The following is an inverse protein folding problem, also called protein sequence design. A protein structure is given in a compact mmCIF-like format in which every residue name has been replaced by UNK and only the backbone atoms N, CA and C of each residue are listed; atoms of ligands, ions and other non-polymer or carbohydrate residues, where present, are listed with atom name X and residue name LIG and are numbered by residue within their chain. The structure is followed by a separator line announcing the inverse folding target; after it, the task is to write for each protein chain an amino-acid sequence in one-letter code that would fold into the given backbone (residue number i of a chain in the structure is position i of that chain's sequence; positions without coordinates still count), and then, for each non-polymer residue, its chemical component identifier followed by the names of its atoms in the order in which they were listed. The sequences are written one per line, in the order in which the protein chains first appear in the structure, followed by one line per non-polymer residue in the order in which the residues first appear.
data_IF_287375085109
#
_entry.id   IF_287375085109
#
_cell.length_a   1.000
_cell.length_b   1.000
_cell.length_c   1.000
_cell.angle_alpha   90.00
_cell.angle_beta   90.00
_cell.angle_gamma   90.00
#
_symmetry.space_group_name_H-M   'P 1'
#
loop_
_entity.id
_entity.type
_entity.pdbx_description
1 polymer ?
#
# COMPACT_ATOMS: atom_id res chain seq x y z
N UNK A 1 -17.98 -21.01 -34.75
CA UNK A 1 -16.96 -20.00 -34.31
C UNK A 1 -16.82 -20.42 -33.13
N UNK A 2 -16.19 -21.16 -32.48
CA UNK A 2 -16.19 -22.40 -31.45
C UNK A 2 -15.98 -21.29 -30.11
N UNK A 3 -16.70 -22.27 -29.14
CA UNK A 3 -16.06 -21.59 -27.66
C UNK A 3 -15.21 -21.87 -26.99
N UNK A 4 -14.48 -22.61 -27.64
CA UNK A 4 -12.62 -22.79 -27.18
C UNK A 4 -12.16 -21.52 -26.79
N UNK A 5 -12.17 -20.30 -27.87
CA UNK A 5 -12.14 -19.15 -27.85
C UNK A 5 -12.52 -18.02 -26.78
N UNK A 6 -14.08 -18.25 -26.42
CA UNK A 6 -14.59 -17.51 -25.04
C UNK A 6 -14.21 -18.01 -23.96
N UNK A 7 -13.83 -19.19 -23.60
CA UNK A 7 -13.65 -19.65 -22.49
C UNK A 7 -12.07 -19.99 -22.03
N UNK A 8 -11.17 -19.10 -23.39
CA UNK A 8 -9.97 -18.81 -22.52
C UNK A 8 -9.80 -17.40 -22.68
N UNK A 9 -10.67 -16.49 -23.14
CA UNK A 9 -10.69 -15.15 -23.12
C UNK A 9 -11.42 -15.47 -21.51
N UNK A 10 -12.20 -15.35 -21.10
CA UNK A 10 -12.77 -15.67 -19.71
C UNK A 10 -11.36 -16.14 -18.88
N UNK A 11 -10.82 -16.83 -19.17
CA UNK A 11 -9.88 -17.20 -18.24
C UNK A 11 -8.71 -16.37 -18.13
N UNK A 12 -8.43 -16.03 -18.82
CA UNK A 12 -7.22 -14.21 -19.14
C UNK A 12 -7.84 -13.23 -18.25
N UNK A 13 -9.62 -13.27 -18.57
CA UNK A 13 -9.77 -11.48 -17.61
C UNK A 13 -9.96 -11.78 -16.18
N UNK A 14 -10.74 -13.61 -15.62
CA UNK A 14 -10.83 -13.73 -14.57
C UNK A 14 -9.26 -13.98 -13.65
N UNK A 15 -7.92 -14.55 -14.64
CA UNK A 15 -6.64 -14.39 -13.82
C UNK A 15 -6.21 -12.65 -14.01
N UNK A 16 -5.91 -12.05 -14.66
CA UNK A 16 -6.24 -10.66 -14.86
C UNK A 16 -6.85 -9.71 -13.54
N UNK A 17 -8.08 -9.62 -13.56
CA UNK A 17 -8.91 -9.61 -12.54
C UNK A 17 -8.44 -9.80 -11.03
N UNK A 18 -7.96 -11.38 -10.91
CA UNK A 18 -7.66 -11.88 -9.40
C UNK A 18 -5.82 -11.22 -9.47
N UNK A 19 -4.83 -10.79 -10.21
CA UNK A 19 -3.82 -10.39 -10.32
C UNK A 19 -3.29 -8.96 -9.83
N UNK A 20 -4.68 -8.14 -10.53
CA UNK A 20 -5.06 -6.89 -9.30
C UNK A 20 -5.91 -6.49 -8.68
N UNK A 21 -6.84 -7.34 -8.12
CA UNK A 21 -7.32 -7.62 -7.04
C UNK A 21 -6.09 -7.77 -5.61
N UNK A 22 -4.88 -8.96 -6.19
CA UNK A 22 -4.12 -9.76 -5.08
C UNK A 22 -3.32 -8.06 -5.15
N UNK A 23 -3.30 -7.45 -6.04
CA UNK A 23 -2.12 -5.94 -5.91
C UNK A 23 -2.81 -5.18 -5.33
N UNK A 24 -4.33 -4.63 -5.19
CA UNK A 24 -4.95 -3.76 -5.30
C UNK A 24 -4.45 -3.48 -3.39
N UNK A 25 -5.10 -5.11 -3.07
CA UNK A 25 -5.10 -5.61 -1.71
C UNK A 25 -3.59 -5.59 -1.38
N UNK A 26 -2.36 -5.94 -1.94
CA UNK A 26 -1.11 -5.47 -1.20
C UNK A 26 -1.08 -4.55 -0.83
N UNK A 27 -0.71 -3.26 -2.42
CA UNK A 27 -0.74 -1.66 -1.89
C UNK A 27 -1.50 -1.46 -0.88
N UNK A 28 -2.76 -1.46 -0.48
CA UNK A 28 -3.39 -1.00 0.69
C UNK A 28 -2.90 -1.59 1.87
N UNK A 29 -2.68 -3.07 1.86
CA UNK A 29 -1.43 -3.06 3.31
C UNK A 29 -0.12 -2.32 3.06
N UNK A 30 0.33 -2.52 2.22
CA UNK A 30 2.16 -1.67 2.21
C UNK A 30 1.67 -0.39 3.01
N UNK A 31 0.76 0.18 2.14
CA UNK A 31 0.70 1.99 2.79
C UNK A 31 0.31 1.44 4.51
N UNK A 32 -1.06 0.21 4.94
CA UNK A 32 -1.27 0.53 6.64
C UNK A 32 0.47 0.07 7.08
N UNK A 33 0.75 -0.26 6.50
CA UNK A 33 2.27 -0.93 6.92
C UNK A 33 3.02 0.20 7.39
N UNK A 34 3.56 0.90 6.15
CA UNK A 34 4.17 2.40 5.92
C UNK A 34 3.78 2.98 7.57
N UNK A 35 2.18 3.69 7.42
CA UNK A 35 1.52 4.27 8.66
C UNK A 35 1.76 3.86 9.60
N UNK A 36 1.45 2.49 9.84
CA UNK A 36 2.36 2.19 11.53
C UNK A 36 3.68 2.23 11.81
N UNK A 37 4.28 2.31 10.79
CA UNK A 37 5.95 2.42 11.18
C UNK A 37 6.62 4.00 11.49
N UNK A 38 5.89 4.51 10.70
CA UNK A 38 6.06 6.00 10.88
C UNK A 38 4.80 6.24 12.22
N UNK A 39 4.14 5.88 12.69
CA UNK A 39 3.22 6.19 14.04
C UNK A 39 3.94 5.56 14.87
N UNK A 40 4.84 4.73 14.50
CA UNK A 40 5.61 4.10 15.97
C UNK A 40 6.73 5.32 16.16
N UNK A 41 7.46 5.55 14.87
CA UNK A 41 8.53 7.18 14.75
C UNK A 41 7.92 8.15 15.67
N UNK A 42 7.02 8.13 15.10
CA UNK A 42 5.97 9.84 16.00
C UNK A 42 5.59 8.85 17.62
N UNK A 43 5.54 8.34 17.75
CA UNK A 43 5.34 7.87 19.30
C UNK A 43 4.00 7.70 19.45
N UNK A 44 2.95 7.65 18.40
CA UNK A 44 1.35 7.48 18.54
C UNK A 44 1.68 6.10 19.11
N UNK A 45 0.64 5.29 19.41
CA UNK A 45 0.50 4.18 20.36
C UNK A 45 -1.52 4.14 20.17
N UNK A 46 -1.54 2.50 20.17
CA UNK A 46 -2.71 2.27 20.09
C UNK A 46 -4.02 2.73 19.03
N UNK A 47 -4.81 3.58 19.44
CA UNK A 47 -5.81 3.53 18.59
C UNK A 47 -5.32 4.97 17.59
N UNK A 48 -4.28 5.50 18.11
CA UNK A 48 -3.92 6.52 17.29
C UNK A 48 -3.26 6.06 16.38
N UNK A 49 -2.23 5.42 16.56
CA UNK A 49 -1.41 4.37 15.48
C UNK A 49 -2.29 3.38 14.31
N UNK A 50 -3.36 3.30 14.85
CA UNK A 50 -4.12 2.49 13.68
C UNK A 50 -5.12 3.61 12.90
N UNK A 51 -5.26 4.48 13.74
CA UNK A 51 -5.86 5.89 12.91
C UNK A 51 -5.13 6.67 11.88
N UNK A 52 -3.75 6.58 12.19
CA UNK A 52 -2.51 7.60 11.27
C UNK A 52 -2.65 6.45 10.17
N UNK A 53 -2.36 5.47 10.46
CA UNK A 53 -2.26 4.11 9.46
C UNK A 53 -3.54 3.53 8.17
N UNK A 54 -4.87 4.29 8.99
CA UNK A 54 -5.80 4.20 8.29
C UNK A 54 -5.41 5.78 6.89
N UNK A 55 -5.48 6.65 7.70
CA UNK A 55 -5.49 7.98 7.13
C UNK A 55 -3.84 7.47 6.02
N UNK A 56 -3.46 6.68 6.27
CA UNK A 56 -1.96 6.56 5.10
C UNK A 56 -2.54 5.80 3.61
N UNK A 57 -3.45 5.01 4.32
CA UNK A 57 -3.93 3.82 2.99
C UNK A 57 -5.12 5.39 2.36
N UNK A 58 -5.84 5.96 2.91
CA UNK A 58 -7.04 6.67 2.04
C UNK A 58 -5.62 7.82 1.70
N UNK A 59 -4.41 8.21 1.81
CA UNK A 59 -4.11 9.26 0.91
C UNK A 59 -3.91 8.54 -0.50
N UNK A 60 -3.77 7.42 -1.13
CA UNK A 60 -3.59 6.86 -2.00
C UNK A 60 -4.63 6.70 -2.78
N UNK A 61 -5.73 7.79 -3.14
CA UNK A 61 -6.75 8.04 -4.10
C UNK A 61 -6.38 9.02 -5.02
N UNK A 62 -5.68 9.60 -5.12
CA UNK A 62 -6.02 11.10 -6.14
C UNK A 62 -4.85 10.10 -7.82
N UNK A 63 -3.66 9.73 -7.26
CA UNK A 63 -3.05 9.19 -8.81
C UNK A 63 -2.11 7.83 -8.36
N UNK A 64 -2.61 7.25 -9.65
CA UNK A 64 -2.01 5.52 -9.50
C UNK A 64 -0.18 6.07 -9.24
N UNK A 65 0.03 4.90 -7.57
CA UNK A 65 1.45 4.38 -7.66
C UNK A 65 1.52 4.99 -6.08
N UNK A 66 2.28 5.79 -5.70
CA UNK A 66 2.81 5.65 -4.39
C UNK A 66 3.04 7.17 -4.32
N UNK A 67 3.22 7.95 -5.19
CA UNK A 67 3.40 9.44 -5.44
C UNK A 67 2.60 9.98 -3.87
N UNK A 68 1.58 10.06 -3.69
CA UNK A 68 0.37 10.91 -3.12
C UNK A 68 0.41 10.30 -1.45
N UNK A 69 1.31 9.26 -0.98
CA UNK A 69 0.77 8.54 -0.17
C UNK A 69 2.35 9.21 0.27
N UNK A 70 3.74 8.95 -0.14
CA UNK A 70 5.00 9.75 0.00
C UNK A 70 4.75 10.85 0.19
N UNK A 71 3.76 11.81 -0.50
CA UNK A 71 3.80 13.47 -0.34
C UNK A 71 3.06 13.57 1.25
N UNK A 72 2.02 12.77 1.21
CA UNK A 72 1.53 12.80 2.82
C UNK A 72 2.29 12.67 3.87
N UNK A 73 2.84 11.74 3.93
CA UNK A 73 3.80 10.82 4.92
C UNK A 73 5.13 12.14 5.06
N UNK A 74 5.77 12.62 4.20
CA UNK A 74 6.64 13.44 4.11
C UNK A 74 6.15 14.75 4.92
N UNK A 75 5.22 15.75 4.10
CA UNK A 75 4.35 16.43 4.64
C UNK A 75 4.24 16.20 6.83
N UNK A 76 4.02 14.89 7.01
CA UNK A 76 3.70 14.86 8.63
C UNK A 76 5.16 14.87 9.74
N UNK A 77 6.02 14.38 8.53
CA UNK A 77 7.40 13.90 8.98
C UNK A 77 7.85 15.28 8.78
N UNK A 78 8.07 16.45 8.48
CA UNK A 78 8.14 17.60 8.11
C UNK A 78 7.57 18.46 9.61
N UNK A 79 6.34 18.38 9.69
CA UNK A 79 5.73 18.87 10.64
C UNK A 79 6.15 18.49 11.89
N UNK A 80 6.64 17.21 12.46
CA UNK A 80 7.16 16.33 13.43
C UNK A 80 8.43 16.69 13.64
N UNK A 81 9.01 17.18 12.27
CA UNK A 81 10.58 17.40 12.67
C UNK A 81 11.62 16.57 12.61
N UNK A 82 11.19 15.45 12.39
CA UNK A 82 11.83 14.20 11.77
C UNK A 82 12.72 13.96 10.65
N UNK A 83 13.80 13.77 11.08
CA UNK A 83 14.97 13.14 10.32
C UNK A 83 14.42 11.86 9.08
N UNK A 84 13.61 11.99 8.47
CA UNK A 84 13.19 10.56 7.77
C UNK A 84 13.12 11.77 6.08
N UNK A 85 13.92 10.93 5.36
CA UNK A 85 13.97 11.72 3.91
C UNK A 85 12.95 10.59 3.01
N UNK A 86 12.84 10.94 2.05
CA UNK A 86 11.80 10.35 0.79
C UNK A 86 12.52 9.32 0.07
N UNK A 87 13.95 9.19 0.39
CA UNK A 87 14.48 7.91 -0.08
C UNK A 87 14.45 6.92 0.77
N UNK A 88 14.33 7.28 2.00
CA UNK A 88 13.56 6.38 3.25
C UNK A 88 12.57 5.66 3.14
N UNK A 89 11.56 7.03 3.15
CA UNK A 89 9.92 6.06 2.55
C UNK A 89 9.88 5.29 1.69
N UNK A 90 10.44 5.48 0.37
CA UNK A 90 10.90 4.86 -0.99
C UNK A 90 11.29 3.29 -0.86
N UNK A 91 12.38 3.30 -0.09
CA UNK A 91 13.06 1.93 0.30
C UNK A 91 11.90 1.25 1.22
N UNK A 92 11.66 2.45 2.40
CA UNK A 92 10.40 1.26 2.89
C UNK A 92 9.29 0.88 2.52
N UNK A 93 8.79 1.56 1.66
CA UNK A 93 7.48 0.94 0.60
C UNK A 93 8.08 0.15 -0.36
N UNK A 94 9.53 -0.49 -0.51
CA UNK A 94 9.60 -1.48 -1.58
C UNK A 94 9.99 -2.53 -0.49
N UNK A 95 10.22 -2.46 0.27
CA UNK A 95 10.64 -3.50 1.12
C UNK A 95 9.47 -4.11 2.68
N UNK A 96 7.95 -3.56 2.28
CA UNK A 96 7.31 -3.48 2.75
C UNK A 96 6.08 -4.24 1.89
N UNK A 97 6.17 -4.11 0.44
CA UNK A 97 5.44 -4.44 -0.37
C UNK A 97 5.69 -6.38 -0.69
N UNK A 98 6.61 -6.81 -0.58
CA UNK A 98 6.76 -8.15 -0.49
C UNK A 98 6.26 -8.68 1.01
N UNK A 99 6.23 -8.25 1.75
CA UNK A 99 5.80 -8.73 3.25
C UNK A 99 4.07 -8.26 3.28
N UNK A 100 3.90 -7.13 2.91
CA UNK A 100 2.41 -7.17 2.21
C UNK A 100 1.41 -8.30 0.83
N UNK A 101 2.33 -8.53 0.38
CA UNK A 101 1.99 -9.72 -0.61
C UNK A 101 2.03 -11.14 0.45
N UNK A 102 2.68 -11.23 1.13
CA UNK A 102 2.53 -12.38 1.72
C UNK A 102 1.23 -12.69 2.87
N UNK A 103 1.83 -11.43 3.25
CA UNK A 103 0.45 -10.96 3.95
C UNK A 103 -0.77 -11.40 3.64
N UNK A 104 -1.43 -10.88 2.40
CA UNK A 104 -2.34 -11.07 1.81
C UNK A 104 -2.98 -12.54 1.48
N UNK A 105 -1.68 -13.36 0.86
CA UNK A 105 -1.55 -14.51 0.23
C UNK A 105 -1.58 -15.51 1.69
N UNK A 106 -2.00 -15.17 2.75
CA UNK A 106 -1.72 -16.08 3.88
C UNK A 106 -3.41 -15.43 5.14
N UNK A 107 -4.08 -14.41 3.86
CA UNK A 107 -5.12 -14.20 4.50
C UNK A 107 -6.40 -15.10 4.48
#
# INVERSE_FOLDING_TARGET
MSDAFKDREKGYEAKYQLDEEQRFKAESRRNKLLGLWLAEAFGLKGSDADAYAREVVLSDLDEPGIDDVVRKVMADIEERGLAITEDQIRRKLDDLLHTAAEQIKSE
#
